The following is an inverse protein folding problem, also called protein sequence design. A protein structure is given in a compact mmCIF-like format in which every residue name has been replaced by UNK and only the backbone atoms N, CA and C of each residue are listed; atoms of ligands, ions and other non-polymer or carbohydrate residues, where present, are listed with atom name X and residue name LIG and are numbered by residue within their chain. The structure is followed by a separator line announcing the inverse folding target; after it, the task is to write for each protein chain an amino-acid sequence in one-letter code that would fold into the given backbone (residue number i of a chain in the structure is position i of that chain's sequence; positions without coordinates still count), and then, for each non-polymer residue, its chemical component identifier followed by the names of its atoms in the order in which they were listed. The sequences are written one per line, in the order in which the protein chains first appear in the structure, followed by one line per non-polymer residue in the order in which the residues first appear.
data_IF_258400050115
#
_entry.id   IF_258400050115
#
_cell.length_a   1.000
_cell.length_b   1.000
_cell.length_c   1.000
_cell.angle_alpha   90.00
_cell.angle_beta   90.00
_cell.angle_gamma   90.00
#
_symmetry.space_group_name_H-M   'P 1'
#
loop_
_entity.id
_entity.type
_entity.pdbx_description
1 polymer ?
#
# COMPACT_ATOMS: atom_id res chain seq x y z
N UNK A 1 16.81 -8.51 -11.89
CA UNK A 1 15.80 -8.25 -10.65
C UNK A 1 14.58 -8.69 -11.35
N UNK A 2 13.92 -9.66 -10.44
CA UNK A 2 12.40 -10.16 -10.38
C UNK A 2 11.02 -9.79 -9.48
N UNK A 3 9.92 -9.94 -9.88
CA UNK A 3 9.27 -9.36 -9.23
C UNK A 3 8.82 -9.67 -7.70
N UNK A 4 9.59 -10.75 -7.59
CA UNK A 4 10.11 -11.22 -5.57
C UNK A 4 10.22 -10.29 -5.52
N UNK A 5 11.92 -9.93 -5.78
CA UNK A 5 12.50 -8.67 -5.07
C UNK A 5 11.81 -7.45 -5.06
N UNK A 6 11.29 -6.93 -6.31
CA UNK A 6 10.52 -5.92 -5.73
C UNK A 6 9.63 -5.66 -4.91
N UNK A 7 9.02 -6.76 -4.66
CA UNK A 7 8.18 -6.44 -4.05
C UNK A 7 8.55 -6.61 -1.97
N UNK A 8 9.57 -7.66 -2.39
CA UNK A 8 10.52 -7.65 -1.09
C UNK A 8 11.22 -5.79 -0.43
N UNK A 9 11.63 -5.30 -1.57
CA UNK A 9 12.00 -3.99 -1.30
C UNK A 9 11.03 -3.04 -1.36
N UNK A 10 9.46 -3.53 -2.16
CA UNK A 10 8.52 -2.73 -1.84
C UNK A 10 7.73 -2.08 -0.60
N UNK A 11 7.29 -3.90 0.55
CA UNK A 11 7.82 -4.31 1.31
C UNK A 11 8.28 -3.06 2.74
N UNK A 12 9.39 -3.05 2.00
CA UNK A 12 10.27 -2.57 3.56
C UNK A 12 10.20 -1.26 3.94
N UNK A 13 9.28 -0.23 2.50
CA UNK A 13 8.86 1.18 2.97
C UNK A 13 7.56 0.97 4.32
N UNK A 14 6.60 0.12 3.77
CA UNK A 14 5.86 0.21 4.73
C UNK A 14 6.11 -0.10 5.89
N UNK A 15 6.70 -1.56 6.17
CA UNK A 15 7.03 -2.12 6.80
C UNK A 15 7.88 -1.29 8.27
N UNK A 16 8.79 -0.16 7.60
CA UNK A 16 9.37 0.44 8.26
C UNK A 16 8.61 1.63 8.75
N UNK A 17 7.95 2.09 7.90
CA UNK A 17 7.13 3.26 8.40
C UNK A 17 6.15 2.72 9.34
N UNK A 18 5.96 1.76 9.72
CA UNK A 18 4.68 1.03 10.38
C UNK A 18 5.19 1.22 11.40
N UNK A 19 6.67 0.13 11.88
CA UNK A 19 7.10 0.32 13.08
C UNK A 19 7.18 1.48 13.73
N UNK A 20 8.07 2.45 12.70
CA UNK A 20 7.95 4.67 13.06
C UNK A 20 6.96 4.48 13.68
N UNK A 21 5.69 4.29 12.91
CA UNK A 21 4.56 4.97 13.64
C UNK A 21 3.50 4.47 14.60
N UNK A 22 3.96 3.02 14.90
CA UNK A 22 4.16 2.26 16.39
C UNK A 22 4.42 2.75 17.78
N UNK A 23 5.93 2.77 17.01
CA UNK A 23 6.81 3.72 18.40
C UNK A 23 6.26 5.01 18.35
N UNK A 24 5.48 5.70 17.81
CA UNK A 24 5.10 7.67 17.81
C UNK A 24 4.02 6.73 18.85
N UNK A 25 2.83 5.99 18.75
CA UNK A 25 1.63 5.74 18.71
C UNK A 25 2.05 5.20 20.34
N UNK A 26 3.13 3.91 20.90
CA UNK A 26 3.05 3.88 22.08
C UNK A 26 3.48 5.14 23.10
N UNK A 27 4.67 5.92 22.37
CA UNK A 27 4.92 7.08 22.57
C UNK A 27 4.06 8.47 23.31
N UNK A 28 2.93 8.18 22.19
CA UNK A 28 1.81 9.40 22.68
C UNK A 28 1.10 8.79 23.67
N UNK A 29 0.86 7.36 23.89
CA UNK A 29 -0.08 6.91 24.76
C UNK A 29 0.64 6.79 26.46
N UNK A 30 2.11 6.54 26.43
CA UNK A 30 3.09 6.66 27.41
C UNK A 30 2.86 8.53 28.00
N UNK A 31 3.03 9.08 26.89
CA UNK A 31 2.90 10.58 27.86
C UNK A 31 2.17 11.47 27.17
N UNK A 32 0.90 10.84 26.98
CA UNK A 32 -0.68 11.73 26.49
C UNK A 32 -0.16 12.81 26.12
N UNK A 33 1.00 12.73 24.74
CA UNK A 33 1.36 13.38 23.65
C UNK A 33 0.32 13.63 22.79
N UNK A 34 -0.45 14.81 22.16
CA UNK A 34 -1.18 14.64 21.43
C UNK A 34 -0.66 15.02 19.86
N UNK A 35 0.51 15.78 19.85
CA UNK A 35 1.09 15.80 18.67
C UNK A 35 2.07 14.09 18.22
N UNK A 36 2.47 13.60 19.03
CA UNK A 36 3.02 11.89 18.68
C UNK A 36 1.45 11.24 18.66
N UNK A 37 0.71 11.73 18.84
CA UNK A 37 -0.44 10.55 18.14
C UNK A 37 -0.86 11.49 16.76
N UNK A 38 -1.02 12.15 16.78
CA UNK A 38 -1.55 12.83 15.11
C UNK A 38 -0.04 12.25 14.50
N UNK A 39 1.30 12.58 14.55
CA UNK A 39 2.37 11.97 13.67
C UNK A 39 2.36 10.21 13.33
N UNK A 40 1.94 9.47 14.56
CA UNK A 40 1.33 8.18 14.35
C UNK A 40 0.29 7.50 13.07
N UNK A 41 -0.69 8.99 13.34
CA UNK A 41 -1.92 8.84 12.51
C UNK A 41 -1.63 8.93 11.17
N UNK A 42 -0.72 9.75 10.90
CA UNK A 42 0.09 10.44 9.83
C UNK A 42 0.76 8.61 9.41
N UNK A 43 1.53 8.64 10.38
CA UNK A 43 2.01 7.14 9.66
C UNK A 43 1.55 6.13 9.10
N UNK A 44 0.41 5.36 10.11
CA UNK A 44 -0.03 4.72 9.66
C UNK A 44 -1.18 4.66 8.13
N UNK A 45 -1.94 6.05 7.89
CA UNK A 45 -2.28 6.69 6.79
C UNK A 45 -1.49 6.82 5.76
N UNK A 46 -0.30 7.05 5.34
CA UNK A 46 0.04 7.44 4.79
C UNK A 46 1.55 6.09 3.95
N UNK A 47 1.24 5.16 5.06
CA UNK A 47 1.53 3.58 4.89
C UNK A 47 1.03 2.67 4.15
N UNK A 48 -0.64 3.21 4.58
CA UNK A 48 -1.66 2.50 3.71
C UNK A 48 -2.03 2.44 2.72
N UNK A 49 -1.92 4.21 2.54
CA UNK A 49 -1.94 4.68 0.92
C UNK A 49 -0.82 4.19 0.27
N UNK A 50 0.17 3.81 0.39
CA UNK A 50 1.24 3.16 -0.12
C UNK A 50 0.72 1.77 -0.81
N UNK A 51 -0.09 1.25 -0.18
CA UNK A 51 -0.57 0.02 -0.48
C UNK A 51 -1.36 -0.17 -1.81
N UNK A 52 -1.94 0.65 -2.03
CA UNK A 52 -2.46 0.82 -2.73
C UNK A 52 -1.98 0.12 -4.14
N UNK A 53 -2.43 -0.78 -5.07
CA UNK A 53 -1.62 -1.86 -5.83
C UNK A 53 -1.76 -1.16 -7.22
N UNK A 54 -1.03 0.28 -7.37
CA UNK A 54 -0.47 0.90 -8.17
C UNK A 54 0.31 1.82 -8.78
N UNK A 55 1.49 1.98 -9.36
CA UNK A 55 2.31 3.07 -9.40
C UNK A 55 1.91 4.46 -8.87
N UNK A 56 2.27 5.21 -8.25
CA UNK A 56 4.19 5.19 -7.79
C UNK A 56 4.22 4.64 -6.55
N UNK A 57 2.99 4.14 -6.37
CA UNK A 57 2.98 3.20 -4.53
C UNK A 57 3.86 2.35 -4.38
N UNK A 58 3.99 1.28 -3.57
CA UNK A 58 4.43 0.22 -2.52
C UNK A 58 3.63 -0.80 -3.02
N UNK A 59 2.48 -0.89 -3.09
CA UNK A 59 1.13 -1.36 -3.16
C UNK A 59 1.81 -2.14 -4.66
N UNK A 60 2.06 -1.62 -5.25
CA UNK A 60 1.94 -1.75 -7.24
C UNK A 60 3.14 -3.19 -7.22
N UNK A 61 4.28 -2.66 -6.63
CA UNK A 61 5.42 -3.23 -6.50
C UNK A 61 5.26 -4.77 -6.07
N UNK A 62 4.69 -4.90 -4.76
CA UNK A 62 4.14 -5.87 -3.62
C UNK A 62 3.20 -6.81 -4.96
N UNK A 63 2.08 -6.16 -5.33
CA UNK A 63 1.18 -7.39 -6.01
C UNK A 63 1.77 -7.81 -6.99
N UNK A 64 2.80 -6.84 -7.40
CA UNK A 64 3.76 -8.02 -8.99
C UNK A 64 3.55 -8.64 -9.06
N UNK A 65 4.08 -9.43 -7.76
CA UNK A 65 4.96 -11.15 -7.51
C UNK A 65 3.07 -11.83 -7.36
N UNK A 66 2.09 -11.33 -7.23
CA UNK A 66 0.56 -12.18 -7.59
C UNK A 66 0.11 -11.86 -9.02
N UNK A 67 0.06 -11.09 -9.46
CA UNK A 67 -0.39 -10.76 -10.56
C UNK A 67 -0.49 -9.09 -11.12
N UNK A 68 0.08 -8.78 -12.58
CA UNK A 68 -0.05 -8.09 -13.10
C UNK A 68 -1.48 -7.24 -13.26
N UNK A 69 -2.32 -8.31 -13.11
CA UNK A 69 -3.75 -8.01 -13.72
C UNK A 69 -4.32 -7.40 -12.43
N UNK A 70 -3.86 -7.75 -10.45
CA UNK A 70 -4.21 -6.94 -9.48
C UNK A 70 -4.28 -5.72 -9.65
N UNK A 71 -3.14 -4.76 -10.31
CA UNK A 71 -2.76 -3.55 -10.50
C UNK A 71 -4.41 -2.34 -11.39
N UNK A 72 -5.37 -3.66 -11.98
CA UNK A 72 -6.54 -2.81 -12.56
C UNK A 72 -7.58 -2.83 -11.23
N UNK A 73 -7.32 -3.58 -9.80
CA UNK A 73 -8.17 -2.96 -8.58
C UNK A 73 -8.02 -1.60 -7.83
N UNK A 74 -6.44 -0.89 -8.48
CA UNK A 74 -5.96 0.31 -7.78
C UNK A 74 -7.12 1.07 -8.29
N UNK A 75 -7.34 1.18 -10.10
CA UNK A 75 -8.42 2.10 -10.99
C UNK A 75 -9.42 2.77 -10.13
N UNK A 76 -10.71 1.85 -9.31
CA UNK A 76 -11.58 2.05 -8.61
C UNK A 76 -11.57 2.61 -7.25
N UNK A 77 -10.44 1.93 -6.79
CA UNK A 77 -9.61 3.09 -5.14
C UNK A 77 -9.62 4.30 -6.08
N UNK A 78 -8.77 4.42 -6.51
CA UNK A 78 -8.26 5.81 -6.80
C UNK A 78 -9.96 6.36 -7.51
N UNK A 79 -10.28 5.97 -8.60
CA UNK A 79 -11.71 6.65 -8.85
C UNK A 79 -12.62 7.22 -7.46
N UNK A 80 -12.34 6.00 -6.79
CA UNK A 80 -13.52 6.18 -5.36
C UNK A 80 -12.71 7.21 -4.51
N UNK A 81 -11.33 7.31 -4.43
CA UNK A 81 -10.64 8.68 -3.68
C UNK A 81 -10.89 9.70 -4.30
N UNK A 82 -10.39 10.06 -5.74
CA UNK A 82 -11.39 11.35 -6.23
C UNK A 82 -12.31 11.57 -6.39
N UNK A 83 -13.74 11.32 -6.49
CA UNK A 83 -14.88 11.79 -6.17
C UNK A 83 -14.64 11.98 -4.67
N UNK A 84 -14.28 11.51 -3.66
CA UNK A 84 -14.58 11.72 -2.40
C UNK A 84 -13.93 12.92 -2.07
N UNK A 85 -12.75 13.07 -2.41
CA UNK A 85 -11.77 14.51 -2.28
C UNK A 85 -10.96 14.41 -3.70
N UNK A 86 -11.52 15.26 -4.54
CA UNK A 86 -10.90 15.44 -5.86
C UNK A 86 -9.58 16.38 -5.29
N UNK A 87 -8.38 15.36 -6.20
CA UNK A 87 -7.09 16.24 -5.99
C UNK A 87 -6.35 16.44 -7.09
N UNK A 88 -5.55 17.80 -7.81
CA UNK A 88 -4.52 17.55 -8.40
C UNK A 88 -3.66 16.30 -8.34
N UNK A 89 -3.49 15.78 -7.08
CA UNK A 89 -1.73 14.83 -7.03
C UNK A 89 -2.63 13.53 -7.74
N UNK A 90 -3.84 13.42 -7.07
CA UNK A 90 -4.61 11.79 -7.65
C UNK A 90 -4.86 11.78 -9.18
N UNK A 91 -4.96 12.80 -9.91
CA UNK A 91 -4.68 13.44 -11.34
C UNK A 91 -3.38 12.58 -11.57
N UNK A 92 -2.10 13.43 -11.09
CA UNK A 92 -0.80 13.08 -11.44
C UNK A 92 -0.66 11.19 -11.17
N UNK A 93 -1.20 10.78 -9.94
CA UNK A 93 -1.01 9.67 -9.73
C UNK A 93 -1.57 8.39 -10.81
N UNK A 94 -3.09 8.95 -11.34
CA UNK A 94 -3.57 8.42 -12.39
C UNK A 94 -2.66 8.36 -14.07
N UNK A 95 -1.82 9.52 -13.99
CA UNK A 95 -1.24 9.71 -14.99
C UNK A 95 -0.10 9.01 -15.26
N UNK A 96 1.13 8.60 -13.87
CA UNK A 96 1.83 7.76 -13.83
C UNK A 96 1.77 6.16 -13.89
N UNK A 97 0.39 6.15 -13.33
CA UNK A 97 -0.32 4.64 -12.98
C UNK A 97 -0.68 3.75 -15.07
N UNK A 98 -0.50 5.25 -15.53
CA UNK A 98 -1.11 4.37 -17.34
C UNK A 98 -0.05 3.41 -17.88
N UNK A 99 1.58 3.48 -17.99
CA UNK A 99 2.33 2.77 -18.06
C UNK A 99 2.35 1.21 -17.10
N UNK A 100 1.70 1.47 -16.57
CA UNK A 100 2.23 -0.21 -15.59
C UNK A 100 0.35 -0.73 -16.32
N UNK A 101 -0.59 0.16 -15.92
CA UNK A 101 -1.59 -0.46 -16.49
C UNK A 101 -1.81 -1.04 -17.82
N UNK A 102 -0.83 -0.22 -18.62
CA UNK A 102 -0.97 -0.32 -20.04
C UNK A 102 0.40 -2.25 -19.98
N UNK A 103 1.30 -2.29 -19.20
CA UNK A 103 1.87 -3.52 -19.23
C UNK A 103 0.68 -4.29 -18.44
N UNK A 104 0.24 -4.28 -17.71
CA UNK A 104 -0.78 -5.60 -17.09
C UNK A 104 -2.49 -5.98 -17.97
N UNK A 105 -2.63 -4.74 -19.04
CA UNK A 105 -3.68 -5.41 -20.28
C UNK A 105 -3.02 -5.95 -21.00
N UNK A 106 -1.64 -5.92 -21.19
CA UNK A 106 -0.63 -6.71 -22.68
C UNK A 106 0.20 -7.86 -22.12
N UNK A 107 -0.32 -7.84 -20.59
CA UNK A 107 0.14 -9.56 -19.84
C UNK A 107 -0.16 -10.61 -20.43
N UNK A 108 0.85 -11.40 -21.10
CA UNK A 108 0.50 -12.47 -21.24
C UNK A 108 1.07 -13.45 -20.34
N UNK A 109 1.17 -14.44 -19.72
CA UNK A 109 2.32 -15.36 -18.67
C UNK A 109 2.58 -16.42 -19.40
N UNK A 110 2.22 -16.72 -20.65
CA UNK A 110 3.02 -17.49 -21.28
C UNK A 110 4.55 -16.95 -22.34
N UNK A 111 4.54 -16.00 -22.05
CA UNK A 111 5.91 -15.28 -22.81
C UNK A 111 6.53 -15.67 -22.22
N UNK A 112 8.03 -15.95 -22.74
CA UNK A 112 8.51 -16.32 -21.33
C UNK A 112 9.58 -15.19 -20.74
N UNK A 113 9.88 -13.59 -21.63
CA UNK A 113 9.78 -12.57 -20.81
C UNK A 113 9.27 -12.59 -19.54
N UNK A 114 7.49 -12.75 -19.52
CA UNK A 114 6.79 -12.57 -18.49
C UNK A 114 6.81 -13.95 -16.95
N UNK A 115 7.03 -14.99 -17.87
CA UNK A 115 7.50 -16.36 -16.88
C UNK A 115 8.56 -16.39 -16.47
N UNK A 116 9.42 -15.65 -16.77
CA UNK A 116 11.04 -15.31 -15.70
C UNK A 116 10.84 -14.34 -15.14
N UNK A 117 10.24 -13.22 -14.79
CA UNK A 117 9.85 -11.58 -14.26
C UNK A 117 8.64 -11.78 -13.30
N UNK A 118 7.74 -12.73 -13.30
CA UNK A 118 6.72 -12.70 -12.59
C UNK A 118 6.31 -14.16 -12.23
N UNK A 119 7.36 -15.22 -12.95
CA UNK A 119 6.90 -16.84 -12.55
C UNK A 119 7.63 -16.89 -11.41
N UNK A 120 6.80 -16.78 -9.96
CA UNK A 120 6.68 -17.10 -8.38
C UNK A 120 6.39 -18.74 -8.51
N UNK A 121 6.75 -19.38 -7.46
CA UNK A 121 5.94 -20.27 -6.86
C UNK A 121 4.34 -19.97 -6.45
N UNK A 122 3.50 -20.75 -6.30
CA UNK A 122 2.26 -20.22 -5.73
C UNK A 122 2.50 -20.46 -4.10
N UNK A 123 3.74 -21.02 -3.37
CA UNK A 123 3.69 -20.84 -2.24
C UNK A 123 4.03 -19.09 -1.74
N UNK A 124 5.34 -19.08 -2.91
CA UNK A 124 5.83 -17.38 -2.11
C UNK A 124 4.31 -16.47 -2.49
N UNK A 125 3.86 -16.90 -3.74
CA UNK A 125 2.48 -15.86 -4.07
C UNK A 125 1.64 -15.96 -3.03
N UNK A 126 1.11 -16.79 -2.23
CA UNK A 126 0.42 -17.06 -0.84
C UNK A 126 0.78 -16.35 0.05
N UNK A 127 2.57 -16.50 0.37
CA UNK A 127 3.02 -15.59 1.39
C UNK A 127 3.15 -14.39 1.51
N UNK A 128 3.21 -13.49 0.46
CA UNK A 128 3.17 -12.28 -0.08
C UNK A 128 2.09 -11.46 -0.19
N UNK A 129 0.79 -12.00 -0.92
CA UNK A 129 -0.57 -11.95 -0.18
C UNK A 129 -1.08 -12.06 0.23
N UNK A 130 -0.41 -13.10 1.88
CA UNK A 130 -1.32 -13.12 3.21
C UNK A 130 -0.13 -11.49 3.56
N UNK A 131 0.91 -11.26 3.57
CA UNK A 131 1.40 -10.29 4.48
C UNK A 131 0.97 -9.14 3.82
N UNK A 132 0.36 -8.88 2.74
CA UNK A 132 0.18 -7.66 2.15
C UNK A 132 -0.81 -7.50 2.48
N UNK A 133 -1.98 -8.48 2.81
CA UNK A 133 -3.69 -8.06 3.31
C UNK A 133 -3.32 -8.19 4.83
N UNK A 134 -2.65 -8.79 5.45
CA UNK A 134 -2.43 -8.43 7.00
C UNK A 134 -2.14 -6.78 7.11
N UNK A 135 -1.00 -6.39 6.58
CA UNK A 135 -0.26 -5.55 6.87
C UNK A 135 -1.37 -4.12 6.53
N UNK A 136 -1.97 -4.21 5.40
CA UNK A 136 -3.35 -3.74 5.06
C UNK A 136 -4.68 -4.03 6.22
N UNK A 137 -5.00 -4.28 6.48
CA UNK A 137 -5.63 -4.85 7.71
C UNK A 137 -5.62 -3.79 8.85
N UNK A 138 -4.20 -4.30 9.57
CA UNK A 138 -3.55 -3.57 10.63
C UNK A 138 -3.43 -2.31 10.25
N UNK A 139 -2.65 -1.54 9.30
CA UNK A 139 -2.56 -0.31 9.27
C UNK A 139 -4.21 0.43 8.78
N UNK A 140 -5.16 -0.27 8.18
CA UNK A 140 -6.64 0.65 8.12
C UNK A 140 -7.19 0.21 9.43
N UNK A 141 -6.84 -0.78 10.44
CA UNK A 141 -7.49 -0.21 12.03
C UNK A 141 -7.10 0.82 12.70
N UNK A 142 -5.22 0.39 12.09
CA UNK A 142 -5.02 1.87 13.53
C UNK A 142 -5.14 3.02 12.98
N UNK A 143 -5.11 3.28 12.00
CA UNK A 143 -5.50 4.45 10.91
C UNK A 143 -7.18 5.04 11.70
N UNK A 144 -7.68 4.06 11.39
CA UNK A 144 -9.00 4.08 12.18
C UNK A 144 -9.01 4.59 13.56
N UNK A 145 -8.47 3.63 14.11
CA UNK A 145 -8.46 3.88 15.83
C UNK A 145 -7.73 5.34 16.35
N UNK A 146 -6.74 5.37 15.95
CA UNK A 146 -6.41 6.42 16.14
C UNK A 146 -6.70 7.82 15.09
N UNK A 147 -7.45 7.75 14.03
CA UNK A 147 -8.61 9.04 13.99
C UNK A 147 -9.02 9.55 14.88
N UNK A 148 -10.25 8.14 15.57
CA UNK A 148 -11.30 8.64 16.32
C UNK A 148 -10.76 8.64 17.52
N UNK A 149 -9.20 8.44 18.18
CA UNK A 149 -8.67 9.42 19.46
C UNK A 149 -8.58 10.65 19.14
N UNK A 150 -8.15 11.10 17.93
CA UNK A 150 -7.35 12.66 17.57
C UNK A 150 -9.00 12.91 17.39
N UNK A 151 -10.28 12.47 17.33
CA UNK A 151 -11.62 13.43 17.09
C UNK A 151 -11.94 14.01 18.06
N UNK A 152 -13.16 15.14 18.40
CA UNK A 152 -13.60 16.15 19.61
C UNK A 152 -14.00 15.09 20.98
N UNK A 153 -14.51 13.47 20.14
CA UNK A 153 -15.61 12.87 21.12
C UNK A 153 -13.77 11.81 22.28
N UNK A 154 -12.71 11.39 21.65
CA UNK A 154 -12.07 10.97 22.30
C UNK A 154 -10.81 11.35 23.19
N UNK A 155 -11.68 12.53 23.94
CA UNK A 155 -11.14 13.03 25.64
C UNK A 155 -11.73 11.88 26.39
#
# INVERSE_FOLDING_TARGET
MNAETEAYVGFAGPLVGTVGALICYFLARHYDNALLLALSYAGFFINLFNLIPLSPFDGGRITAVLSPRIWFFGVPMLAAMFLWRPSPMLVLVAIMALPQLARAFKYDPALPENAAYYGTSTETKVTYGAYYLALAAFLAVMSYDVHQMLGPDGR
#
